data_IF_214183494739
#
_entry.id   IF_214183494739
#
_cell.length_a   1.000
_cell.length_b   1.000
_cell.length_c   1.000
_cell.angle_alpha   90.00
_cell.angle_beta   90.00
_cell.angle_gamma   90.00
#
_symmetry.space_group_name_H-M   'P 1'
#
loop_
_entity.id
_entity.type
_entity.pdbx_description
1 polymer ?
#
# COMPACT_ATOMS: atom_id res chain seq x y z
N UNK A 1 1.48 3.01 32.28
CA UNK A 1 0.59 2.10 31.04
C UNK A 1 -0.57 3.15 31.19
N UNK A 2 -0.31 3.84 30.05
CA UNK A 2 -1.46 4.51 29.29
C UNK A 2 -1.63 4.49 27.88
N UNK A 3 -2.36 3.49 27.68
CA UNK A 3 -3.25 3.39 25.99
C UNK A 3 -4.31 4.37 26.01
N UNK A 4 -3.55 5.47 25.11
CA UNK A 4 -4.25 6.12 24.61
C UNK A 4 -4.52 5.43 22.84
N UNK A 5 -6.04 5.54 22.88
CA UNK A 5 -6.95 5.39 21.81
C UNK A 5 -7.29 5.88 21.13
N UNK A 6 -6.39 5.83 19.79
CA UNK A 6 -6.38 6.84 18.51
C UNK A 6 -7.99 6.75 18.14
N UNK A 7 -8.66 7.76 17.68
CA UNK A 7 -10.16 7.68 16.81
C UNK A 7 -9.74 7.50 15.67
N UNK A 8 -10.04 6.30 15.40
CA UNK A 8 -9.91 6.10 13.69
C UNK A 8 -11.40 6.24 13.38
N UNK A 9 -11.97 6.99 13.00
CA UNK A 9 -13.64 7.39 11.70
C UNK A 9 -13.54 8.59 10.99
N UNK A 10 -12.71 8.00 10.12
CA UNK A 10 -13.76 8.47 8.74
C UNK A 10 -13.37 9.69 7.80
N UNK A 11 -12.04 9.84 7.67
CA UNK A 11 -11.05 10.39 6.44
C UNK A 11 -10.04 9.99 5.62
N UNK A 12 -9.35 9.29 6.71
CA UNK A 12 -7.92 8.95 6.18
C UNK A 12 -7.54 7.56 5.27
N UNK A 13 -8.86 6.46 5.44
CA UNK A 13 -8.09 4.82 5.30
C UNK A 13 -7.45 5.09 4.01
N UNK A 14 -7.40 5.64 3.01
CA UNK A 14 -5.94 5.30 2.20
C UNK A 14 -4.76 6.57 2.24
N UNK A 15 -4.56 7.74 2.94
CA UNK A 15 -3.68 8.46 3.53
C UNK A 15 -3.15 8.01 4.43
N UNK A 16 -3.69 7.26 5.74
CA UNK A 16 -3.41 6.53 6.60
C UNK A 16 -2.37 5.42 6.70
N UNK A 17 -2.66 4.87 5.18
CA UNK A 17 -1.99 3.64 4.88
C UNK A 17 -0.55 4.10 4.21
N UNK A 18 -1.17 5.43 3.14
CA UNK A 18 0.65 5.57 2.73
C UNK A 18 1.39 6.53 3.73
N UNK A 19 0.99 7.19 4.57
CA UNK A 19 1.79 7.85 5.52
C UNK A 19 2.54 6.54 6.64
N UNK A 20 2.02 5.51 6.89
CA UNK A 20 2.59 4.56 7.44
C UNK A 20 3.46 3.80 6.59
N UNK A 21 3.31 3.49 5.63
CA UNK A 21 4.01 3.01 4.68
C UNK A 21 5.43 3.54 4.31
N UNK A 22 5.27 5.24 4.38
CA UNK A 22 6.62 6.12 3.89
C UNK A 22 7.61 6.35 5.40
N UNK A 23 6.56 5.66 6.71
CA UNK A 23 7.20 5.57 7.90
C UNK A 23 8.18 3.81 7.95
N UNK A 24 8.03 3.64 6.75
CA UNK A 24 8.64 2.21 6.73
C UNK A 24 9.43 1.87 5.57
N UNK A 25 10.63 2.66 4.47
CA UNK A 25 10.57 2.50 3.64
C UNK A 25 11.34 0.82 3.50
N UNK A 26 11.50 -0.02 4.11
CA UNK A 26 11.80 -0.90 4.05
C UNK A 26 11.09 -2.37 3.62
N UNK A 27 9.29 -1.67 4.01
CA UNK A 27 8.58 -2.66 4.51
C UNK A 27 7.84 -2.33 2.44
N UNK A 28 8.19 -1.17 2.43
CA UNK A 28 7.49 -0.42 0.96
C UNK A 28 8.46 -1.14 -0.34
N UNK A 29 10.07 -1.14 -0.35
CA UNK A 29 10.76 -1.91 -0.98
C UNK A 29 9.98 -3.09 -1.20
N UNK A 30 9.80 -4.02 0.13
CA UNK A 30 9.66 -5.39 -0.02
C UNK A 30 8.24 -5.90 -0.46
N UNK A 31 7.66 -4.60 -0.59
CA UNK A 31 5.73 -5.01 -1.33
C UNK A 31 5.91 -4.59 -2.38
N UNK A 32 6.70 -3.62 -3.07
CA UNK A 32 6.77 -3.53 -4.75
C UNK A 32 8.07 -4.70 -5.13
N UNK A 33 8.58 -5.37 -4.36
CA UNK A 33 9.12 -6.57 -4.78
C UNK A 33 8.33 -7.70 -5.19
N UNK A 34 7.58 -7.94 -3.91
CA UNK A 34 6.90 -9.07 -3.98
C UNK A 34 5.49 -9.02 -4.84
N UNK A 35 4.17 -7.86 -4.56
CA UNK A 35 3.36 -7.34 -5.76
C UNK A 35 3.76 -6.99 -7.08
N UNK A 36 4.02 -8.13 -7.86
CA UNK A 36 4.82 -7.61 -9.69
C UNK A 36 3.18 -7.75 -10.43
N UNK A 37 3.21 -6.83 -10.59
CA UNK A 37 2.15 -6.96 -12.22
C UNK A 37 2.33 -7.83 -13.21
N UNK A 38 1.35 -9.39 -13.38
CA UNK A 38 1.08 -10.01 -14.83
C UNK A 38 1.13 -9.56 -15.94
N UNK A 39 0.69 -8.13 -15.97
CA UNK A 39 0.30 -8.02 -17.14
C UNK A 39 -1.50 -8.18 -17.68
N UNK A 40 -2.20 -9.02 -15.88
CA UNK A 40 -3.41 -8.75 -16.61
C UNK A 40 -4.92 -7.88 -15.41
N UNK A 41 -3.70 -6.93 -14.81
CA UNK A 41 -4.10 -6.22 -13.91
C UNK A 41 -4.04 -6.85 -12.35
N UNK A 42 -3.51 -8.14 -12.08
CA UNK A 42 -3.08 -8.38 -10.51
C UNK A 42 -1.59 -8.76 -10.44
N UNK A 43 -1.33 -8.46 -9.37
CA UNK A 43 -0.36 -8.91 -9.09
C UNK A 43 -0.13 -10.72 -8.92
N UNK A 44 1.03 -10.87 -9.62
CA UNK A 44 1.38 -12.56 -9.55
C UNK A 44 2.15 -12.51 -7.94
N UNK A 45 1.11 -13.94 -8.24
CA UNK A 45 0.88 -14.60 -6.83
C UNK A 45 -0.19 -13.72 -5.04
N UNK A 46 -0.78 -12.70 -5.76
CA UNK A 46 -1.68 -12.27 -4.91
C UNK A 46 -2.80 -13.55 -4.86
N UNK A 47 -2.97 -14.04 -3.31
CA UNK A 47 -4.37 -15.12 -2.95
C UNK A 47 -5.47 -14.18 -3.07
N UNK A 48 -5.93 -12.83 -3.27
CA UNK A 48 -6.48 -12.28 -3.33
C UNK A 48 -6.89 -11.95 -4.58
N UNK A 49 -7.95 -12.99 -5.26
CA UNK A 49 -8.68 -12.44 -6.30
C UNK A 49 -10.05 -11.59 -6.17
N UNK A 50 -9.57 -10.51 -6.49
CA UNK A 50 -11.02 -9.03 -6.57
C UNK A 50 -11.91 -10.15 -7.30
N UNK A 51 -12.73 -10.29 -7.32
CA UNK A 51 -13.96 -10.38 -7.98
C UNK A 51 -13.85 -9.14 -9.12
N UNK A 52 -13.97 -9.40 -10.18
CA UNK A 52 -14.44 -8.80 -10.80
C UNK A 52 -13.99 -7.03 -11.13
N UNK A 53 -13.22 -6.69 -10.87
CA UNK A 53 -12.71 -4.99 -10.84
C UNK A 53 -10.88 -4.95 -11.30
N UNK A 54 -10.23 -5.48 -12.22
CA UNK A 54 -9.04 -4.94 -12.06
C UNK A 54 -9.00 -3.51 -11.36
N UNK A 55 -8.28 -3.57 -10.51
CA UNK A 55 -7.41 -2.39 -9.46
C UNK A 55 -5.74 -2.54 -9.63
N UNK A 56 -5.30 -1.92 -10.73
CA UNK A 56 -4.00 -1.87 -11.12
C UNK A 56 -2.59 -1.92 -9.81
N UNK A 57 -2.58 -2.73 -10.07
CA UNK A 57 -2.52 -4.13 -10.07
C UNK A 57 -2.72 -5.28 -8.84
N UNK A 58 -3.30 -4.22 -7.69
CA UNK A 58 -3.59 -4.49 -6.34
C UNK A 58 -3.54 -3.21 -5.42
N UNK A 59 -4.54 -3.16 -4.93
CA UNK A 59 -5.25 -1.20 -3.55
C UNK A 59 -3.37 -1.90 -2.94
N UNK A 60 -3.23 -2.56 -2.38
CA UNK A 60 -1.30 -2.67 -2.14
C UNK A 60 -0.67 -2.00 -2.51
N UNK A 61 -0.14 -2.94 -3.66
CA UNK A 61 0.51 -2.63 -4.97
C UNK A 61 1.01 -0.85 -5.12
N UNK A 62 -0.49 -0.24 -4.97
CA UNK A 62 -1.38 1.30 -5.28
C UNK A 62 -0.92 1.69 -4.29
N UNK A 63 -0.90 1.60 -3.01
CA UNK A 63 -0.35 2.69 -1.90
C UNK A 63 1.25 1.95 -1.70
N UNK A 64 1.61 1.18 -1.98
CA UNK A 64 3.47 1.11 -1.78
C UNK A 64 3.82 1.92 -3.08
N UNK A 65 3.34 2.54 -4.18
CA UNK A 65 3.71 3.18 -5.11
C UNK A 65 3.58 4.27 -5.04
N UNK A 66 2.37 5.00 -4.07
CA UNK A 66 2.26 6.40 -3.51
C UNK A 66 3.28 7.02 -2.96
N UNK A 67 3.75 5.56 -1.81
CA UNK A 67 4.49 6.23 -0.31
C UNK A 67 5.77 6.10 -1.40
N UNK A 68 6.42 4.95 -2.32
CA UNK A 68 7.89 5.38 -2.63
C UNK A 68 7.82 6.94 -3.31
N UNK A 69 6.85 6.96 -4.05
CA UNK A 69 6.80 8.39 -4.73
C UNK A 69 7.12 9.59 -3.82
N UNK A 70 6.02 9.17 -2.80
CA UNK A 70 6.72 10.46 -1.75
C UNK A 70 8.04 10.55 -0.79
N UNK A 71 8.39 8.88 -0.85
CA UNK A 71 9.82 8.90 -0.43
C UNK A 71 11.36 9.13 -1.73
N UNK A 72 11.21 9.32 -2.66
CA UNK A 72 11.62 9.65 -3.78
C UNK A 72 11.62 11.11 -3.55
N UNK A 73 10.66 11.91 -3.04
CA UNK A 73 10.80 13.15 -3.12
C UNK A 73 11.59 13.61 -2.36
N UNK A 74 11.63 13.29 -1.17
CA UNK A 74 12.12 13.82 0.42
C UNK A 74 13.74 13.05 0.06
N UNK A 75 14.37 12.72 -0.74
CA UNK A 75 15.50 12.81 -0.87
C UNK A 75 16.55 13.08 -1.26
#
# INVERSE_FOLDING_TARGET
MNTSKIDYVTTGGAFDVIDFMEARPRLVAELLRVHVDDGTGHCRGCSWRQAAVPIHPCTIRWYAERADEGLQHRR
#
